data_IF_614201446695
#
_entry.id   IF_614201446695
#
_cell.length_a   1.000
_cell.length_b   1.000
_cell.length_c   1.000
_cell.angle_alpha   90.00
_cell.angle_beta   90.00
_cell.angle_gamma   90.00
#
_symmetry.space_group_name_H-M   'P 1'
#
loop_
_entity.id
_entity.type
_entity.pdbx_description
1 polymer ?
#
# COMPACT_ATOMS: atom_id res chain seq x y z
N UNK A 1 36.51 17.20 -45.29
CA UNK A 1 37.21 16.33 -46.23
C UNK A 1 36.12 15.24 -46.70
N UNK A 2 35.94 15.49 -47.34
CA UNK A 2 34.69 14.42 -47.77
C UNK A 2 35.45 13.68 -48.61
N UNK A 3 36.58 13.74 -49.35
CA UNK A 3 36.91 13.11 -50.37
C UNK A 3 37.28 11.51 -50.50
N UNK A 4 37.68 10.63 -49.55
CA UNK A 4 38.34 9.84 -49.50
C UNK A 4 37.01 8.71 -50.04
N UNK A 5 35.17 8.66 -49.86
CA UNK A 5 34.57 8.41 -50.64
C UNK A 5 34.05 8.55 -51.46
N UNK A 6 34.36 9.95 -51.91
CA UNK A 6 34.57 9.95 -54.06
C UNK A 6 35.13 9.30 -54.44
N UNK A 7 36.39 9.35 -54.26
CA UNK A 7 37.39 8.53 -54.85
C UNK A 7 37.54 6.79 -54.73
N UNK A 8 36.84 6.25 -53.54
CA UNK A 8 36.68 5.19 -53.23
C UNK A 8 35.54 4.79 -54.41
N UNK A 9 34.68 5.88 -54.74
CA UNK A 9 33.26 5.39 -55.47
C UNK A 9 33.86 5.28 -57.33
N UNK A 10 34.49 6.50 -57.32
CA UNK A 10 34.84 6.47 -58.43
C UNK A 10 36.03 5.15 -59.07
N UNK A 11 37.14 5.20 -58.21
CA UNK A 11 38.23 4.08 -58.51
C UNK A 11 37.23 2.59 -58.70
N UNK A 12 36.12 2.71 -58.50
CA UNK A 12 35.12 1.14 -58.55
C UNK A 12 33.86 1.20 -59.52
N UNK A 13 34.08 2.52 -59.55
CA UNK A 13 32.08 2.76 -60.44
C UNK A 13 31.91 1.43 -61.53
N UNK A 14 32.99 1.23 -62.38
CA UNK A 14 32.85 -0.09 -62.87
C UNK A 14 32.09 -1.83 -62.54
N UNK A 15 32.63 -1.77 -60.91
CA UNK A 15 31.88 -2.85 -60.24
C UNK A 15 30.54 -2.58 -59.84
N UNK A 16 30.03 -1.62 -59.61
CA UNK A 16 28.85 -1.02 -59.07
C UNK A 16 27.77 -0.86 -60.07
N UNK A 17 28.66 -0.71 -61.66
CA UNK A 17 27.54 -0.82 -62.79
C UNK A 17 26.95 -1.91 -63.78
N UNK A 18 27.90 -2.64 -63.21
CA UNK A 18 27.36 -4.07 -63.30
C UNK A 18 26.07 -4.70 -63.33
N UNK A 19 25.76 -5.43 -64.53
CA UNK A 19 24.05 -5.94 -64.88
C UNK A 19 23.92 -6.45 -63.15
N UNK A 20 22.70 -6.10 -62.56
CA UNK A 20 22.04 -6.83 -61.57
C UNK A 20 21.70 -8.21 -62.04
N UNK A 21 21.65 -9.13 -60.89
CA UNK A 21 21.30 -10.36 -60.95
C UNK A 21 19.83 -10.26 -61.53
N UNK A 22 19.78 -11.74 -62.08
CA UNK A 22 18.65 -12.04 -63.35
C UNK A 22 17.03 -11.59 -62.05
N UNK A 23 16.38 -11.58 -63.28
CA UNK A 23 14.79 -11.08 -62.70
C UNK A 23 14.26 -12.28 -61.54
N UNK A 24 14.55 -13.01 -61.87
CA UNK A 24 14.19 -14.56 -61.46
C UNK A 24 14.81 -14.73 -59.87
N UNK A 25 15.94 -14.30 -60.40
CA UNK A 25 16.79 -14.18 -58.74
C UNK A 25 16.44 -13.35 -57.97
N UNK A 26 15.99 -12.06 -58.47
CA UNK A 26 15.03 -10.80 -57.67
C UNK A 26 13.72 -11.47 -56.79
N UNK A 27 12.75 -12.08 -58.27
CA UNK A 27 11.47 -12.55 -57.70
C UNK A 27 11.85 -14.16 -56.60
N UNK A 28 12.86 -14.34 -56.40
CA UNK A 28 13.33 -15.23 -55.40
C UNK A 28 13.63 -14.30 -54.11
N UNK A 29 14.27 -13.95 -54.11
CA UNK A 29 14.63 -12.61 -52.95
C UNK A 29 13.59 -12.04 -52.12
N UNK A 30 12.68 -11.88 -53.62
CA UNK A 30 11.13 -11.23 -53.08
C UNK A 30 10.41 -12.17 -52.24
N UNK A 31 10.23 -12.96 -52.49
CA UNK A 31 9.86 -14.27 -52.21
C UNK A 31 9.88 -14.55 -50.88
N UNK A 32 11.47 -14.62 -51.04
CA UNK A 32 12.21 -14.81 -49.10
C UNK A 32 11.88 -13.49 -48.15
N UNK A 33 11.89 -12.60 -48.63
CA UNK A 33 12.01 -11.39 -47.85
C UNK A 33 10.59 -11.03 -47.32
N UNK A 34 9.17 -11.00 -48.30
CA UNK A 34 7.82 -11.20 -48.07
C UNK A 34 7.48 -12.17 -46.98
N UNK A 35 8.12 -13.76 -46.74
CA UNK A 35 7.75 -14.47 -45.89
C UNK A 35 8.46 -13.46 -44.94
N UNK A 36 7.42 -12.79 -43.86
CA UNK A 36 7.56 -12.61 -42.15
C UNK A 36 7.65 -13.60 -41.92
N UNK A 37 8.25 -14.70 -41.25
CA UNK A 37 8.15 -15.69 -40.12
C UNK A 37 8.06 -14.87 -38.76
N UNK A 38 6.37 -13.81 -38.46
CA UNK A 38 6.53 -13.98 -37.65
C UNK A 38 5.82 -15.15 -36.76
N UNK A 39 7.16 -15.52 -36.10
CA UNK A 39 7.27 -17.18 -35.26
C UNK A 39 5.62 -16.93 -34.51
N UNK A 40 4.44 -17.56 -34.79
CA UNK A 40 3.49 -17.61 -34.31
C UNK A 40 3.40 -18.39 -33.18
N UNK A 41 4.77 -19.02 -32.50
CA UNK A 41 5.22 -19.91 -31.34
C UNK A 41 5.72 -18.58 -30.23
N UNK A 42 5.95 -17.46 -30.35
CA UNK A 42 6.04 -16.39 -29.42
C UNK A 42 5.44 -15.47 -28.85
N UNK A 43 4.16 -15.53 -29.89
CA UNK A 43 3.10 -14.78 -29.82
C UNK A 43 1.84 -15.82 -28.58
N UNK A 44 2.33 -17.02 -29.06
CA UNK A 44 1.75 -18.07 -28.26
C UNK A 44 1.91 -18.44 -26.88
N UNK A 45 2.72 -18.55 -27.30
CA UNK A 45 3.67 -18.06 -25.48
C UNK A 45 3.88 -17.39 -25.02
N UNK A 46 3.36 -15.92 -25.58
CA UNK A 46 2.85 -14.53 -24.45
C UNK A 46 1.87 -14.62 -24.26
N UNK A 47 0.79 -14.89 -24.99
CA UNK A 47 -0.50 -14.96 -24.87
C UNK A 47 -1.23 -15.98 -23.50
N UNK A 48 -0.30 -17.08 -23.59
CA UNK A 48 -1.00 -18.17 -22.29
C UNK A 48 -0.09 -18.24 -21.52
N UNK A 49 1.56 -17.46 -21.51
CA UNK A 49 2.11 -17.00 -19.86
C UNK A 49 1.66 -15.87 -19.29
N UNK A 50 0.80 -14.97 -20.07
CA UNK A 50 -0.26 -13.78 -19.42
C UNK A 50 -0.79 -14.57 -18.86
N UNK A 51 -1.79 -15.51 -19.18
CA UNK A 51 -2.78 -16.37 -18.69
C UNK A 51 -2.51 -17.19 -17.17
N UNK A 52 -1.59 -17.60 -17.26
CA UNK A 52 -1.01 -18.40 -16.59
C UNK A 52 -0.23 -17.36 -15.28
N UNK A 53 -0.04 -15.58 -15.70
CA UNK A 53 0.68 -15.03 -15.29
C UNK A 53 -0.70 -14.38 -13.91
N UNK A 54 -2.21 -14.31 -14.46
CA UNK A 54 -2.59 -13.68 -14.08
C UNK A 54 -3.24 -14.88 -12.96
N UNK A 55 -3.18 -16.09 -12.91
CA UNK A 55 -3.91 -17.54 -12.31
C UNK A 55 -2.91 -17.40 -11.30
N UNK A 56 -1.66 -17.14 -11.16
CA UNK A 56 -0.48 -17.24 -10.08
C UNK A 56 -0.48 -15.75 -9.62
N UNK A 57 -0.62 -14.76 -10.04
CA UNK A 57 -1.14 -13.71 -9.10
C UNK A 57 -2.38 -13.66 -8.31
N UNK A 58 -3.20 -13.97 -9.12
CA UNK A 58 -4.52 -14.50 -7.91
C UNK A 58 -4.51 -15.52 -7.04
N UNK A 59 -3.71 -16.71 -7.35
CA UNK A 59 -3.67 -17.81 -6.22
C UNK A 59 -2.84 -16.86 -5.10
N UNK A 60 -1.54 -16.26 -5.43
CA UNK A 60 -0.93 -15.48 -4.28
C UNK A 60 -1.48 -14.82 -3.37
N UNK A 61 -2.54 -13.34 -4.26
CA UNK A 61 -3.70 -12.94 -3.33
C UNK A 61 -4.34 -13.39 -2.79
N UNK A 62 -4.88 -14.52 -3.65
CA UNK A 62 -5.86 -15.28 -2.56
C UNK A 62 -5.25 -16.53 -1.20
N UNK A 63 -4.11 -16.92 -1.57
CA UNK A 63 -2.68 -17.61 -0.51
C UNK A 63 -2.54 -16.15 0.54
N UNK A 64 -2.34 -15.37 0.47
CA UNK A 64 -1.84 -13.98 1.45
C UNK A 64 -3.41 -13.60 1.94
N UNK A 65 -4.41 -13.29 1.68
CA UNK A 65 -5.59 -12.92 2.26
C UNK A 65 -6.27 -13.61 3.08
N UNK A 66 -5.90 -15.28 2.86
CA UNK A 66 -6.32 -16.41 3.35
C UNK A 66 -5.58 -16.29 4.60
N UNK A 67 -4.18 -16.41 4.70
CA UNK A 67 -2.71 -16.42 5.70
C UNK A 67 -3.37 -15.30 6.80
N UNK A 68 -3.58 -14.12 6.35
CA UNK A 68 -3.88 -13.15 6.78
C UNK A 68 -5.14 -12.73 7.66
N UNK A 69 -5.80 -13.47 7.34
CA UNK A 69 -7.60 -13.63 7.71
C UNK A 69 -7.54 -14.73 8.59
N UNK A 70 -7.10 -15.70 8.64
CA UNK A 70 -7.20 -17.21 8.87
C UNK A 70 -6.54 -16.82 10.74
N UNK A 71 -5.40 -15.96 10.35
CA UNK A 71 -4.72 -15.89 11.97
C UNK A 71 -5.33 -14.67 13.19
N UNK A 72 -6.28 -13.68 12.22
CA UNK A 72 -7.13 -13.20 12.79
C UNK A 72 -8.29 -13.66 13.10
N UNK A 73 -8.76 -14.74 12.47
CA UNK A 73 -10.05 -15.42 12.79
C UNK A 73 -9.44 -16.13 14.13
N UNK A 74 -8.51 -16.82 14.25
CA UNK A 74 -8.04 -18.36 15.22
C UNK A 74 -7.85 -17.23 16.39
N UNK A 75 -7.18 -15.93 16.16
CA UNK A 75 -7.17 -15.35 17.68
C UNK A 75 -8.28 -14.65 18.21
N UNK A 76 -9.56 -14.37 17.61
CA UNK A 76 -10.72 -13.95 17.75
C UNK A 76 -11.42 -15.07 18.85
N UNK A 77 -11.54 -16.15 17.84
CA UNK A 77 -12.03 -17.46 18.40
C UNK A 77 -11.98 -17.92 19.70
N UNK A 78 -10.63 -18.00 19.52
CA UNK A 78 -9.85 -18.34 21.30
C UNK A 78 -10.34 -17.24 22.65
N UNK A 79 -10.36 -15.59 22.12
CA UNK A 79 -10.68 -15.44 23.18
C UNK A 79 -12.30 -15.13 23.67
N UNK A 80 -13.29 -15.61 22.26
CA UNK A 80 -14.29 -15.24 22.05
C UNK A 80 -15.04 -16.78 23.53
N UNK A 81 -14.37 -17.65 23.32
CA UNK A 81 -14.45 -19.08 23.92
C UNK A 81 -14.32 -18.87 25.22
N UNK A 82 -13.27 -17.81 25.55
CA UNK A 82 -12.54 -17.92 27.07
C UNK A 82 -13.38 -17.00 27.99
N UNK A 83 -13.67 -15.49 27.12
CA UNK A 83 -14.02 -14.33 27.91
C UNK A 83 -15.22 -13.70 26.99
N UNK A 84 -16.72 -14.32 26.51
CA UNK A 84 -17.21 -13.51 25.86
C UNK A 84 -17.58 -12.32 26.07
N UNK A 85 -17.85 -11.45 27.65
CA UNK A 85 -17.89 -10.73 28.12
C UNK A 85 -16.83 -9.46 27.46
N UNK A 86 -15.39 -10.00 27.17
CA UNK A 86 -14.31 -9.06 26.96
C UNK A 86 -14.56 -8.93 25.23
N UNK A 87 -15.47 -9.79 24.86
CA UNK A 87 -15.14 -9.71 23.29
C UNK A 87 -16.55 -8.93 22.58
N UNK A 88 -17.13 -8.58 23.72
CA UNK A 88 -18.17 -7.35 23.48
C UNK A 88 -17.27 -6.49 23.51
N UNK A 89 -16.78 -5.96 24.64
CA UNK A 89 -16.02 -4.98 25.14
C UNK A 89 -15.29 -4.27 24.57
N UNK A 90 -14.61 -5.22 23.93
CA UNK A 90 -13.59 -5.63 22.25
C UNK A 90 -14.12 -4.16 21.11
N UNK A 91 -15.15 -5.34 20.84
CA UNK A 91 -16.14 -4.67 19.46
C UNK A 91 -16.95 -3.52 20.15
N UNK A 92 -17.29 -3.36 20.91
CA UNK A 92 -17.60 -1.60 21.40
C UNK A 92 -16.78 -0.93 21.07
N UNK A 93 -15.59 -0.83 22.30
CA UNK A 93 -14.58 0.35 22.09
C UNK A 93 -13.45 0.06 21.16
N UNK A 94 -13.54 -0.73 20.03
CA UNK A 94 -12.38 -0.84 19.48
C UNK A 94 -13.58 0.18 18.18
N UNK A 95 -14.87 -0.11 17.76
CA UNK A 95 -15.38 0.84 16.68
C UNK A 95 -15.46 1.81 16.91
N UNK A 96 -15.45 2.51 18.57
CA UNK A 96 -15.59 3.71 18.99
C UNK A 96 -14.09 4.56 18.50
N UNK A 97 -13.51 3.56 19.26
CA UNK A 97 -11.92 4.53 18.68
C UNK A 97 -11.55 4.70 17.66
N UNK A 98 -11.55 4.15 16.47
CA UNK A 98 -11.58 3.97 15.04
C UNK A 98 -12.35 4.76 14.64
N UNK A 99 -13.39 5.04 14.84
CA UNK A 99 -14.47 6.42 14.48
C UNK A 99 -14.01 7.43 14.99
N UNK A 100 -13.74 7.65 16.25
CA UNK A 100 -12.60 8.59 16.74
C UNK A 100 -11.36 9.21 16.05
N UNK A 101 -10.48 7.98 16.03
CA UNK A 101 -9.39 8.71 14.88
C UNK A 101 -9.87 9.10 13.83
N UNK A 102 -10.99 8.15 12.77
CA UNK A 102 -10.94 8.82 11.94
C UNK A 102 -11.57 10.54 11.73
N UNK A 103 -12.08 10.96 12.56
CA UNK A 103 -12.29 12.00 13.08
C UNK A 103 -11.12 13.05 13.36
N UNK A 104 -10.44 12.63 14.07
CA UNK A 104 -9.31 13.34 14.29
C UNK A 104 -7.92 13.31 12.92
N UNK A 105 -8.39 11.99 12.08
CA UNK A 105 -6.78 12.79 10.76
C UNK A 105 -8.04 13.02 9.50
N UNK A 106 -9.16 13.52 10.14
CA UNK A 106 -9.98 14.49 8.72
C UNK A 106 -9.31 16.14 9.27
N UNK A 107 -8.58 16.13 10.35
CA UNK A 107 -8.07 17.75 10.49
C UNK A 107 -6.65 17.63 10.34
N UNK A 108 -6.18 18.81 9.63
CA UNK A 108 -4.65 19.16 8.91
C UNK A 108 -3.53 18.75 9.87
N UNK A 109 -2.40 17.92 9.59
CA UNK A 109 -1.37 17.74 10.33
C UNK A 109 -0.93 19.11 11.55
N UNK A 110 -1.09 19.30 10.65
CA UNK A 110 -0.43 20.96 11.83
C UNK A 110 -1.35 21.89 12.57
N UNK A 111 -2.53 21.42 12.37
CA UNK A 111 -3.64 21.93 13.57
C UNK A 111 -3.17 20.55 14.59
N UNK A 112 -3.20 19.74 14.37
CA UNK A 112 -3.35 18.39 15.29
C UNK A 112 -2.27 18.91 16.84
N UNK A 113 -1.24 19.69 16.12
CA UNK A 113 0.09 20.06 16.87
C UNK A 113 0.75 18.92 17.65
N UNK A 114 0.67 17.54 17.06
CA UNK A 114 1.31 16.08 17.16
C UNK A 114 2.49 15.76 16.15
N UNK A 115 3.69 15.38 16.86
CA UNK A 115 4.42 15.24 16.07
C UNK A 115 4.01 13.47 15.52
N UNK A 116 4.81 12.56 14.69
CA UNK A 116 4.34 11.29 13.69
C UNK A 116 4.40 10.35 15.28
N UNK A 117 4.88 10.32 16.42
CA UNK A 117 5.12 9.60 17.37
C UNK A 117 3.65 9.55 18.23
N UNK A 118 3.62 10.62 18.68
CA UNK A 118 1.93 10.72 19.37
C UNK A 118 1.30 10.89 18.72
N UNK A 119 1.13 10.79 17.45
CA UNK A 119 -0.13 9.72 16.70
C UNK A 119 0.08 8.82 16.33
N UNK A 120 1.51 8.17 16.04
CA UNK A 120 1.28 6.69 16.13
C UNK A 120 1.09 5.86 17.53
N UNK A 121 1.17 6.54 18.94
CA UNK A 121 0.41 6.46 20.21
C UNK A 121 -1.17 6.64 20.57
N UNK A 122 -2.10 7.46 19.35
CA UNK A 122 -3.38 7.24 19.19
C UNK A 122 -3.53 6.16 18.83
N UNK A 123 -2.90 5.49 18.07
CA UNK A 123 -3.70 4.20 17.63
C UNK A 123 -3.85 2.92 18.44
N UNK A 124 -5.03 2.29 17.94
CA UNK A 124 -5.09 1.31 19.38
C UNK A 124 -4.42 0.31 19.45
N UNK A 125 -3.70 -0.16 18.36
CA UNK A 125 -2.94 -1.17 18.24
C UNK A 125 -1.46 -0.58 18.86
N UNK A 126 -1.02 0.20 19.42
CA UNK A 126 0.03 0.86 19.89
C UNK A 126 0.77 -0.64 21.05
N UNK A 127 1.79 -0.63 21.47
CA UNK A 127 2.87 -1.55 22.15
C UNK A 127 2.21 -1.67 23.51
N UNK A 128 1.53 -0.74 24.39
CA UNK A 128 0.50 -1.29 25.49
C UNK A 128 -0.28 -2.03 24.77
N UNK A 129 -1.04 -1.75 24.10
CA UNK A 129 -2.22 -2.82 23.77
C UNK A 129 -1.60 -4.44 23.42
N UNK A 130 -0.65 -4.45 22.57
CA UNK A 130 0.13 -5.52 22.19
C UNK A 130 0.58 -6.26 23.24
N UNK A 131 0.85 -5.71 24.26
CA UNK A 131 1.52 -6.03 25.26
C UNK A 131 0.37 -6.64 26.46
N UNK A 132 -0.90 -5.73 26.74
CA UNK A 132 -1.72 -6.83 27.68
C UNK A 132 -2.38 -7.98 26.57
N UNK A 133 -2.48 -7.67 25.30
CA UNK A 133 -3.14 -8.74 24.40
C UNK A 133 -2.33 -10.22 24.31
N UNK A 134 -1.04 -9.83 24.65
CA UNK A 134 0.28 -11.11 24.85
C UNK A 134 0.03 -11.79 25.73
N UNK A 135 -0.28 -11.04 27.33
CA UNK A 135 -0.36 -10.96 28.48
C UNK A 135 -1.41 -12.02 28.42
N UNK A 136 -2.93 -11.67 28.07
CA UNK A 136 -4.05 -12.31 28.67
C UNK A 136 -4.18 -13.68 27.73
N UNK A 137 -2.89 -13.58 26.29
CA UNK A 137 -3.26 -14.63 25.47
C UNK A 137 -2.30 -15.90 26.26
N UNK A 138 -1.36 -15.31 26.93
CA UNK A 138 -1.00 -16.12 27.78
C UNK A 138 -1.46 -16.79 29.39
N UNK A 139 -2.45 -15.66 29.98
CA UNK A 139 -3.33 -16.38 30.78
C UNK A 139 -4.60 -15.39 30.41
N UNK A 140 -5.50 -16.77 30.12
CA UNK A 140 -6.77 -16.25 29.79
C UNK A 140 -7.41 -15.88 31.23
N UNK A 141 -7.27 -16.80 32.45
CA UNK A 141 -8.36 -16.69 33.46
C UNK A 141 -7.97 -15.45 34.46
N UNK A 142 -7.13 -14.51 33.80
CA UNK A 142 -6.50 -13.90 34.81
C UNK A 142 -7.53 -12.63 34.64
N UNK A 143 -8.51 -12.23 35.13
CA UNK A 143 -9.28 -11.27 35.62
C UNK A 143 -8.54 -9.74 35.26
N UNK A 144 -7.87 -9.50 36.31
CA UNK A 144 -6.99 -8.23 36.68
C UNK A 144 -6.52 -8.02 35.25
N UNK A 145 -6.04 -8.99 34.21
CA UNK A 145 -5.91 -8.70 32.82
C UNK A 145 -6.91 -8.14 31.85
N UNK A 146 -7.90 -8.89 32.13
CA UNK A 146 -8.88 -8.35 31.62
C UNK A 146 -9.59 -6.86 32.25
N UNK A 147 -9.66 -6.55 33.31
CA UNK A 147 -9.53 -5.32 34.05
C UNK A 147 -9.09 -4.33 33.37
N UNK A 148 -7.79 -4.30 33.23
CA UNK A 148 -6.61 -3.47 32.43
C UNK A 148 -7.18 -3.52 31.08
N UNK A 149 -7.36 -4.53 30.17
CA UNK A 149 -7.57 -4.01 28.89
C UNK A 149 -9.11 -3.43 28.85
N UNK A 150 -9.87 -3.59 29.68
CA UNK A 150 -11.40 -2.64 29.75
C UNK A 150 -10.68 -1.15 29.94
N UNK A 151 -9.69 -1.22 31.18
CA UNK A 151 -9.49 0.10 31.45
C UNK A 151 -8.59 0.82 30.50
N UNK A 152 -8.00 0.47 29.52
CA UNK A 152 -6.90 0.71 28.94
C UNK A 152 -7.54 1.29 27.62
N UNK A 153 -9.09 0.72 27.12
CA UNK A 153 -9.78 1.31 26.26
C UNK A 153 -10.94 2.52 26.49
N UNK A 154 -11.08 2.16 27.71
CA UNK A 154 -11.89 4.25 28.18
C UNK A 154 -11.06 4.87 28.00
N UNK A 155 -9.65 4.46 28.66
CA UNK A 155 -8.69 5.90 28.65
C UNK A 155 -8.59 6.55 27.41
N UNK A 156 -8.08 5.09 26.44
CA UNK A 156 -7.88 5.80 24.66
C UNK A 156 -9.17 6.67 24.36
N UNK A 157 -10.42 5.95 24.77
CA UNK A 157 -12.00 6.77 24.60
C UNK A 157 -11.35 7.95 25.30
N UNK A 158 -11.43 8.33 26.26
CA UNK A 158 -11.48 9.65 27.41
C UNK A 158 -10.21 10.77 26.69
N UNK A 159 -9.52 10.07 25.77
CA UNK A 159 -8.39 10.82 25.79
C UNK A 159 -8.54 11.03 23.86
N UNK A 160 -8.93 10.53 23.39
CA UNK A 160 -9.47 10.93 21.99
C UNK A 160 -10.51 11.76 21.86
N UNK A 161 -11.83 12.03 22.83
CA UNK A 161 -12.61 12.56 23.31
C UNK A 161 -12.21 13.69 23.32
N UNK A 162 -11.27 14.29 24.40
CA UNK A 162 -10.44 15.20 24.54
C UNK A 162 -9.72 16.13 23.83
N UNK A 163 -9.14 15.29 23.15
CA UNK A 163 -8.10 15.77 21.61
C UNK A 163 -9.61 16.27 21.03
N UNK A 164 -10.86 15.52 20.12
CA UNK A 164 -11.06 16.11 19.52
C UNK A 164 -12.84 17.14 20.06
N UNK A 165 -12.36 17.42 21.42
CA UNK A 165 -13.28 18.11 21.82
C UNK A 165 -11.95 19.85 21.66
N UNK A 166 -10.84 19.33 22.07
CA UNK A 166 -10.06 20.83 22.24
C UNK A 166 -9.74 20.87 20.11
N UNK A 167 -9.85 20.11 19.43
CA UNK A 167 -10.02 20.41 17.82
C UNK A 167 -10.93 21.16 17.39
N UNK A 168 -11.83 20.81 17.78
CA UNK A 168 -13.36 21.46 17.70
C UNK A 168 -13.42 22.92 18.26
N UNK A 169 -13.28 23.07 19.86
CA UNK A 169 -13.13 24.51 20.33
C UNK A 169 -12.23 25.41 19.17
N UNK A 170 -10.87 25.03 18.73
CA UNK A 170 -10.00 25.47 18.40
C UNK A 170 -10.40 25.91 16.79
N UNK A 171 -11.51 25.48 16.08
CA UNK A 171 -12.31 25.70 14.92
C UNK A 171 -13.33 26.51 15.39
N UNK A 172 -14.32 25.93 16.47
CA UNK A 172 -15.96 26.47 16.22
C UNK A 172 -15.25 28.05 16.88
N UNK A 173 -13.94 28.32 17.15
CA UNK A 173 -14.05 29.90 17.39
C UNK A 173 -13.48 30.30 16.53
N UNK A 174 -14.32 31.44 15.54
CA UNK A 174 -13.97 32.07 14.12
C UNK A 174 -13.04 33.08 14.87
N UNK A 175 -11.70 33.37 14.16
CA UNK A 175 -10.07 34.05 14.30
C UNK A 175 -10.78 35.83 15.37
N UNK A 176 -10.51 34.89 16.69
CA UNK A 176 -10.08 36.25 17.78
C UNK A 176 -8.82 36.73 17.29
N UNK A 177 -8.01 37.39 16.78
CA UNK A 177 -7.56 38.34 16.92
C UNK A 177 -6.46 38.68 18.20
N UNK A 178 -5.01 38.48 16.83
CA UNK A 178 -3.68 39.05 18.15
C UNK A 178 -4.12 40.06 18.75
N UNK A 179 -3.73 39.55 20.41
CA UNK A 179 -3.69 40.95 21.10
C UNK A 179 -2.31 40.87 21.81
N UNK A 180 -1.13 41.33 21.49
CA UNK A 180 -0.50 42.14 21.97
C UNK A 180 -0.38 41.75 23.40
N UNK A 181 0.02 41.34 24.07
CA UNK A 181 0.43 41.96 25.65
C UNK A 181 1.82 41.55 26.08
N UNK A 182 2.58 42.44 24.95
CA UNK A 182 3.50 42.90 25.85
C UNK A 182 3.98 44.81 26.14
N UNK A 183 2.93 45.33 26.66
CA UNK A 183 3.78 46.30 26.97
C UNK A 183 3.75 46.34 28.59
N UNK A 184 4.82 46.89 29.14
CA UNK A 184 4.90 46.82 30.60
C UNK A 184 5.73 46.01 31.41
N UNK A 185 7.62 45.64 30.97
CA UNK A 185 8.53 46.39 32.21
C UNK A 185 9.41 46.99 31.19
#
# INVERSE_FOLDING_TARGET
>A
MPDNFESFIQQHRDEFEGPGPSPRVWAALEKDLTEQRQGRVVQLLRKNWFKAAVIAVLMINAAAIFYFTGHKRHQQQELSAISPDLQEARTYYTTRINAKLQLIDAYPANELGLDSTARQELQLRNDTYKALEKELKNNPGNERIRAALIRYYQLKLDLLDKILEELQDRHAVPGHTKKQYEVEI
#
